data_IF_661279941039
#
_entry.id   IF_661279941039
#
_cell.length_a   1.000
_cell.length_b   1.000
_cell.length_c   1.000
_cell.angle_alpha   90.00
_cell.angle_beta   90.00
_cell.angle_gamma   90.00
#
_symmetry.space_group_name_H-M   'P 1'
#
loop_
_entity.id
_entity.type
_entity.pdbx_description
1 polymer ?
#
# COMPACT_ATOMS: atom_id res chain seq x y z
N UNK A 1 -5.52 23.24 -1.44
CA UNK A 1 -4.67 24.08 -2.30
C UNK A 1 -3.32 23.62 -2.63
N UNK A 2 -3.04 22.33 -2.73
CA UNK A 2 -2.40 21.71 -3.69
C UNK A 2 -2.63 21.93 -4.84
N UNK A 3 -3.56 21.38 -5.47
CA UNK A 3 -4.26 20.88 -6.18
C UNK A 3 -4.68 21.74 -7.57
N UNK A 4 -4.64 23.28 -7.05
CA UNK A 4 -5.22 24.38 -7.89
C UNK A 4 -3.51 24.87 -8.05
N UNK A 5 -2.99 24.46 -7.21
CA UNK A 5 -1.04 24.53 -7.45
C UNK A 5 -0.43 24.10 -8.99
N UNK A 6 -0.76 23.09 -8.88
CA UNK A 6 -0.32 21.40 -9.50
C UNK A 6 -1.35 21.98 -10.94
N UNK A 7 -2.56 22.27 -11.24
CA UNK A 7 -3.76 22.47 -12.69
C UNK A 7 -3.08 23.97 -13.24
N UNK A 8 -2.22 24.86 -12.54
CA UNK A 8 -2.09 25.83 -12.75
C UNK A 8 -0.47 25.94 -13.24
N UNK A 9 0.01 25.21 -13.19
CA UNK A 9 1.49 24.74 -13.73
C UNK A 9 1.64 23.67 -14.83
N UNK A 10 0.71 22.81 -14.74
CA UNK A 10 0.68 22.56 -16.00
C UNK A 10 -0.04 22.87 -17.01
N UNK A 11 -0.83 23.56 -16.82
CA UNK A 11 -2.00 24.40 -17.95
C UNK A 11 -1.00 25.60 -19.01
N UNK A 12 -0.05 26.09 -17.95
CA UNK A 12 0.83 27.61 -17.95
C UNK A 12 2.18 26.10 -19.03
N UNK A 13 2.68 25.09 -18.75
CA UNK A 13 3.13 24.42 -19.88
C UNK A 13 2.45 23.43 -20.75
N UNK A 14 1.74 22.97 -20.55
CA UNK A 14 0.65 22.71 -22.12
C UNK A 14 0.29 24.10 -22.97
N UNK A 15 0.17 25.56 -22.14
CA UNK A 15 0.23 26.77 -23.13
C UNK A 15 1.31 27.38 -23.68
N UNK A 16 2.43 27.22 -23.28
CA UNK A 16 3.79 27.21 -23.39
C UNK A 16 4.45 26.64 -24.22
N UNK A 17 4.34 24.88 -24.26
CA UNK A 17 4.40 23.73 -25.08
C UNK A 17 3.66 24.42 -26.69
N UNK A 18 2.06 24.30 -26.46
CA UNK A 18 1.76 24.62 -28.14
C UNK A 18 2.43 25.99 -28.86
N UNK A 19 2.33 27.39 -28.26
CA UNK A 19 2.99 28.12 -28.26
C UNK A 19 4.45 28.35 -29.13
N UNK A 20 5.46 27.29 -28.75
CA UNK A 20 6.66 27.14 -29.15
C UNK A 20 6.64 26.33 -30.26
N UNK A 21 5.79 25.21 -30.62
CA UNK A 21 5.33 24.56 -31.77
C UNK A 21 5.30 25.00 -33.00
N UNK A 22 4.69 25.65 -33.01
CA UNK A 22 4.49 26.42 -33.95
C UNK A 22 5.03 27.19 -34.70
N UNK A 23 5.97 27.89 -33.60
CA UNK A 23 7.06 28.79 -34.29
C UNK A 23 8.51 28.63 -34.91
N UNK A 24 8.19 26.89 -35.00
CA UNK A 24 9.38 26.14 -35.57
C UNK A 24 9.37 26.18 -36.51
N UNK A 25 8.29 26.37 -37.98
CA UNK A 25 7.97 26.15 -39.03
C UNK A 25 8.93 27.47 -39.47
N UNK A 26 9.18 28.47 -39.34
CA UNK A 26 10.00 29.90 -39.49
C UNK A 26 11.57 30.30 -39.60
N UNK A 27 12.09 29.04 -39.08
CA UNK A 27 13.34 29.15 -38.37
C UNK A 27 14.54 28.80 -39.36
N UNK A 28 15.59 29.87 -39.74
CA UNK A 28 16.89 29.96 -40.65
C UNK A 28 17.61 28.07 -40.60
N UNK A 29 17.93 27.67 -41.30
CA UNK A 29 18.65 26.01 -41.20
C UNK A 29 20.03 25.90 -40.57
N UNK A 30 20.68 27.00 -39.94
CA UNK A 30 21.67 27.38 -38.97
C UNK A 30 22.17 27.24 -37.64
N UNK A 31 19.99 27.62 -37.26
CA UNK A 31 19.59 27.18 -35.45
C UNK A 31 19.51 25.89 -34.72
N UNK A 32 19.30 24.91 -35.60
CA UNK A 32 19.93 23.52 -34.99
C UNK A 32 20.18 23.19 -34.31
N UNK A 33 22.31 23.68 -34.13
CA UNK A 33 23.17 23.10 -33.23
C UNK A 33 23.03 24.04 -32.07
N UNK A 34 22.31 25.24 -32.25
CA UNK A 34 21.99 26.23 -30.94
C UNK A 34 20.81 25.39 -29.87
N UNK A 35 19.74 25.47 -30.92
CA UNK A 35 18.71 24.67 -30.45
C UNK A 35 18.76 23.24 -29.39
N UNK A 36 19.51 22.39 -30.08
CA UNK A 36 20.05 21.38 -29.58
C UNK A 36 21.29 21.50 -28.09
N UNK A 37 21.98 22.22 -28.00
CA UNK A 37 22.31 22.94 -26.96
C UNK A 37 21.68 23.57 -25.86
N UNK A 38 20.74 24.12 -25.91
CA UNK A 38 19.20 24.67 -25.51
C UNK A 38 18.64 23.66 -25.03
N UNK A 39 18.17 22.53 -26.12
CA UNK A 39 17.35 21.57 -25.37
C UNK A 39 18.08 20.76 -24.36
N UNK A 40 19.07 20.25 -24.62
CA UNK A 40 20.42 19.62 -24.29
C UNK A 40 20.36 20.32 -22.42
N UNK A 41 20.62 21.23 -22.41
CA UNK A 41 20.74 21.88 -21.24
C UNK A 41 19.28 22.45 -20.35
N UNK A 42 18.16 22.22 -21.24
CA UNK A 42 17.02 21.92 -20.47
C UNK A 42 16.83 20.71 -20.14
N UNK A 43 16.88 19.77 -20.62
CA UNK A 43 16.94 18.26 -20.29
C UNK A 43 18.14 18.35 -19.07
N UNK A 44 18.94 18.33 -18.83
CA UNK A 44 20.31 18.55 -18.06
C UNK A 44 19.49 19.15 -16.49
N UNK A 45 19.14 20.36 -17.29
CA UNK A 45 18.67 21.07 -15.66
C UNK A 45 17.16 20.52 -15.30
N UNK A 46 16.48 19.29 -16.03
CA UNK A 46 15.35 18.74 -15.53
C UNK A 46 15.32 17.68 -15.11
N UNK A 47 16.66 17.05 -15.46
CA UNK A 47 17.13 15.61 -15.15
C UNK A 47 16.66 15.55 -13.44
N UNK A 48 16.93 16.64 -12.62
CA UNK A 48 17.54 16.56 -11.08
C UNK A 48 16.20 16.56 -10.78
N UNK A 49 15.14 17.05 -10.95
CA UNK A 49 13.97 17.78 -10.76
C UNK A 49 13.01 16.50 -10.94
N UNK A 50 13.06 15.59 -12.20
CA UNK A 50 12.64 14.56 -12.78
C UNK A 50 12.95 13.50 -11.79
N UNK A 51 14.11 13.23 -11.55
CA UNK A 51 14.52 11.95 -10.46
C UNK A 51 14.20 12.55 -9.12
N UNK A 52 14.37 12.95 -8.49
CA UNK A 52 13.46 13.39 -7.24
C UNK A 52 11.81 13.34 -6.95
N UNK A 53 11.20 13.41 -8.12
CA UNK A 53 10.12 13.27 -8.64
C UNK A 53 9.45 11.99 -8.28
N UNK A 54 10.70 11.05 -9.22
CA UNK A 54 9.86 9.64 -9.16
C UNK A 54 10.63 8.92 -7.87
N UNK A 55 11.48 9.71 -7.27
CA UNK A 55 12.18 8.90 -6.06
C UNK A 55 11.68 9.10 -4.91
N UNK A 56 10.17 10.20 -5.20
CA UNK A 56 9.01 10.19 -4.20
C UNK A 56 8.04 9.52 -4.39
N UNK A 57 7.90 9.29 -5.39
CA UNK A 57 6.50 8.46 -5.59
C UNK A 57 6.89 6.76 -5.22
N UNK A 58 7.85 6.71 -6.00
CA UNK A 58 8.76 5.32 -5.69
C UNK A 58 8.75 5.18 -3.63
N UNK A 59 9.25 5.94 -2.91
CA UNK A 59 9.26 5.98 -1.84
C UNK A 59 7.45 6.05 -0.77
N UNK A 60 6.42 6.60 -1.57
CA UNK A 60 5.37 6.83 -1.25
C UNK A 60 4.95 5.34 -1.32
N UNK A 61 4.78 5.29 -2.65
CA UNK A 61 4.67 3.68 -2.91
C UNK A 61 5.00 2.17 -2.09
N UNK A 62 6.65 2.76 -1.59
CA UNK A 62 7.18 1.47 -0.38
C UNK A 62 6.13 1.63 1.01
N UNK A 63 5.73 2.98 1.37
CA UNK A 63 5.61 3.67 2.60
C UNK A 63 3.65 2.85 2.72
N UNK A 64 3.66 2.84 1.40
CA UNK A 64 1.93 2.66 1.24
C UNK A 64 1.43 1.06 1.41
N UNK A 65 2.60 0.80 0.66
CA UNK A 65 2.84 -1.20 0.52
C UNK A 65 2.86 -2.03 2.34
N UNK A 66 3.85 -1.03 2.36
CA UNK A 66 4.00 -1.66 4.15
C UNK A 66 3.15 -1.27 4.96
N UNK A 67 2.22 -0.15 4.85
CA UNK A 67 0.69 0.15 5.65
C UNK A 67 -0.30 -1.13 5.11
N UNK A 68 -0.29 -1.08 4.07
CA UNK A 68 -1.54 -2.06 3.42
C UNK A 68 -1.30 -3.37 3.88
N UNK A 69 0.41 -3.97 4.01
CA UNK A 69 0.62 -5.30 4.34
C UNK A 69 0.51 -5.58 5.55
N UNK A 70 0.46 -4.02 6.36
CA UNK A 70 0.23 -4.56 7.87
C UNK A 70 -1.22 -4.48 7.88
N UNK A 71 -2.32 -4.02 7.41
CA UNK A 71 -2.93 -3.94 7.45
C UNK A 71 -4.01 -5.27 6.76
N UNK A 72 -3.32 -5.82 6.10
CA UNK A 72 -3.21 -7.52 5.42
C UNK A 72 -3.19 -8.44 6.62
N UNK A 73 -2.53 -7.97 7.49
CA UNK A 73 -1.99 -8.92 8.94
C UNK A 73 -3.38 -9.27 10.00
N UNK A 74 -4.01 -7.69 9.98
CA UNK A 74 -5.12 -7.60 10.81
C UNK A 74 -5.91 -8.64 10.12
N UNK A 75 -6.94 -8.21 8.66
CA UNK A 75 -7.54 -8.69 7.97
C UNK A 75 -7.14 -9.00 6.63
N UNK A 76 -7.49 -10.04 5.99
CA UNK A 76 -6.84 -10.54 4.70
C UNK A 76 -8.01 -9.51 3.39
N UNK A 77 -8.62 -9.49 3.70
CA UNK A 77 -9.50 -8.99 2.46
C UNK A 77 -10.43 -7.87 2.06
N UNK A 78 -10.61 -7.17 3.74
CA UNK A 78 -10.79 -5.67 3.93
C UNK A 78 -9.83 -4.78 3.22
N UNK A 79 -9.00 -4.70 3.83
CA UNK A 79 -7.37 -4.20 3.04
C UNK A 79 -7.26 -4.48 1.31
N UNK A 80 -7.36 -5.32 0.99
CA UNK A 80 -7.49 -5.69 -0.27
C UNK A 80 -8.56 -4.57 -1.15
N UNK A 81 -9.67 -4.82 -0.91
CA UNK A 81 -11.07 -3.64 -0.74
C UNK A 81 -10.72 -2.94 -1.19
N UNK A 82 -10.33 -2.02 0.31
CA UNK A 82 -9.84 -0.66 0.00
C UNK A 82 -8.91 -0.30 -0.58
N UNK A 83 -8.34 -1.11 -0.90
CA UNK A 83 -7.08 -0.64 -2.16
C UNK A 83 -7.73 -0.79 -3.58
N UNK A 84 -8.57 -1.97 -3.77
CA UNK A 84 -9.28 -2.14 -5.29
C UNK A 84 -10.08 -0.49 -5.26
N UNK A 85 -11.05 -0.27 -4.19
CA UNK A 85 -12.11 0.60 -4.53
C UNK A 85 -10.84 2.12 -4.37
N UNK A 86 -9.48 2.28 -3.92
CA UNK A 86 -9.17 3.39 -4.01
C UNK A 86 -8.27 3.48 -5.62
N UNK A 87 -8.00 2.28 -5.86
CA UNK A 87 -7.65 2.38 -7.51
C UNK A 87 -8.97 2.26 -8.55
N UNK A 88 -9.83 1.94 -8.39
CA UNK A 88 -11.36 2.67 -9.19
C UNK A 88 -11.75 3.59 -9.32
N UNK A 89 -11.83 4.99 -8.28
CA UNK A 89 -12.07 6.04 -8.14
C UNK A 89 -10.37 6.62 -8.38
N UNK A 90 -9.71 6.65 -8.75
CA UNK A 90 -8.24 7.01 -8.74
C UNK A 90 -7.55 7.73 -8.06
N UNK A 91 -7.98 7.22 -6.90
CA UNK A 91 -6.75 7.54 -5.43
C UNK A 91 -5.31 6.55 -5.56
N UNK A 92 -5.54 5.59 -6.27
CA UNK A 92 -4.32 5.22 -5.83
C UNK A 92 -3.58 4.49 -7.53
N UNK A 93 -2.84 4.98 -8.17
CA UNK A 93 -1.66 4.58 -8.55
C UNK A 93 -1.13 3.39 -8.56
N UNK A 94 -1.51 1.93 -9.10
CA UNK A 94 -0.97 0.67 -9.26
C UNK A 94 0.54 0.26 -10.48
N UNK A 95 1.22 -0.46 -10.14
CA UNK A 95 2.17 -0.53 -11.27
C UNK A 95 1.88 -1.32 -12.18
N UNK A 96 2.41 -1.10 -13.45
CA UNK A 96 1.82 -1.65 -14.62
C UNK A 96 1.75 -3.98 -14.35
N UNK A 97 0.29 -4.21 -14.67
CA UNK A 97 0.62 -5.40 -14.87
C UNK A 97 -0.21 -6.00 -13.52
N UNK A 98 -0.55 -4.99 -12.40
CA UNK A 98 -1.21 -4.90 -11.71
C UNK A 98 -2.77 -4.34 -11.59
N UNK A 99 -3.46 -3.40 -12.44
CA UNK A 99 -4.46 -2.67 -13.07
C UNK A 99 -5.71 -3.71 -12.78
N UNK A 100 -5.86 -5.39 -13.01
CA UNK A 100 -6.67 -5.78 -12.60
C UNK A 100 -6.97 -5.72 -10.77
N UNK A 101 -6.36 -5.21 -10.06
CA UNK A 101 -6.79 -4.65 -8.85
C UNK A 101 -7.84 -3.72 -8.96
N UNK A 102 -7.71 -2.85 -9.63
CA UNK A 102 -9.03 -1.56 -9.86
C UNK A 102 -9.95 -1.76 -10.73
N UNK A 103 -10.34 -3.49 -10.95
CA UNK A 103 -11.63 -3.18 -11.72
C UNK A 103 -12.72 -4.14 -10.89
N UNK A 104 -13.97 -4.00 -11.42
CA UNK A 104 -15.02 -4.35 -10.89
C UNK A 104 -15.24 -5.95 -11.06
N UNK A 105 -14.38 -6.74 -11.91
CA UNK A 105 -14.37 -8.11 -11.18
C UNK A 105 -13.66 -8.62 -9.52
N UNK A 106 -12.48 -7.74 -9.68
CA UNK A 106 -11.96 -7.63 -8.10
C UNK A 106 -12.39 -6.75 -7.45
N UNK A 107 -13.45 -6.13 -7.24
CA UNK A 107 -14.21 -5.46 -6.60
C UNK A 107 -15.47 -6.26 -5.77
N UNK A 108 -16.35 -6.97 -6.89
CA UNK A 108 -16.98 -8.29 -6.22
C UNK A 108 -16.20 -9.13 -5.67
N UNK A 109 -15.31 -9.57 -6.11
CA UNK A 109 -14.46 -10.48 -5.51
C UNK A 109 -14.00 -10.26 -4.06
N UNK A 110 -13.25 -9.36 -3.66
CA UNK A 110 -12.56 -8.33 -2.54
C UNK A 110 -13.86 -8.23 -1.89
N UNK A 111 -14.79 -7.90 -2.40
CA UNK A 111 -16.09 -7.45 -1.51
C UNK A 111 -16.73 -8.50 -1.06
N UNK A 112 -17.29 -9.66 -2.24
CA UNK A 112 -17.63 -11.13 -1.32
C UNK A 112 -16.72 -12.01 -0.54
N UNK A 113 -15.26 -11.84 -0.53
CA UNK A 113 -14.38 -11.97 0.10
C UNK A 113 -14.20 -11.19 1.58
N UNK A 114 -14.34 -10.28 1.92
CA UNK A 114 -14.63 -9.29 2.78
C UNK A 114 -16.12 -9.60 3.59
N UNK A 115 -17.19 -10.09 2.91
CA UNK A 115 -18.17 -10.47 3.54
C UNK A 115 -17.89 -11.72 4.13
N UNK A 116 -17.25 -12.88 3.68
CA UNK A 116 -17.50 -13.95 3.54
C UNK A 116 -16.25 -13.99 5.52
N UNK A 117 -15.34 -13.18 5.31
CA UNK A 117 -14.19 -12.95 6.47
C UNK A 117 -14.77 -11.83 7.58
N UNK A 118 -16.11 -11.12 7.07
CA UNK A 118 -16.82 -10.47 8.87
C UNK A 118 -17.92 -12.01 9.02
N UNK A 119 -18.73 -12.41 8.47
CA UNK A 119 -19.49 -13.43 8.61
C UNK A 119 -19.52 -14.73 9.26
N UNK A 120 -17.68 -15.05 9.09
CA UNK A 120 -17.22 -15.88 9.57
C UNK A 120 -17.17 -16.43 11.49
N UNK A 121 -16.89 -15.01 12.22
CA UNK A 121 -17.25 -14.77 13.34
C UNK A 121 -18.64 -15.61 13.91
N UNK A 122 -19.89 -15.51 13.18
CA UNK A 122 -21.15 -15.90 13.47
C UNK A 122 -20.97 -17.24 13.06
N UNK A 123 -20.28 -18.10 12.54
CA UNK A 123 -20.24 -19.33 11.67
C UNK A 123 -19.12 -20.23 11.75
N UNK A 124 -19.21 -20.91 13.13
CA UNK A 124 -17.64 -21.59 13.49
C UNK A 124 -17.22 -22.31 12.54
N UNK A 125 -17.79 -23.19 11.37
CA UNK A 125 -16.91 -23.73 10.80
C UNK A 125 -16.63 -23.23 9.37
N UNK A 126 -17.46 -22.01 8.87
CA UNK A 126 -16.54 -20.97 8.63
C UNK A 126 -15.17 -20.47 8.81
N UNK A 127 -15.07 -19.92 9.87
CA UNK A 127 -14.14 -19.33 10.69
C UNK A 127 -12.92 -20.52 10.89
N UNK A 128 -13.55 -21.86 11.59
CA UNK A 128 -12.03 -22.70 11.19
C UNK A 128 -11.45 -23.00 9.51
N UNK A 129 -12.36 -22.99 9.30
CA UNK A 129 -11.94 -22.81 7.32
C UNK A 129 -11.24 -21.86 7.02
N UNK A 130 -11.27 -20.53 7.25
CA UNK A 130 -10.77 -19.14 7.17
C UNK A 130 -9.33 -19.25 8.01
N UNK A 131 -9.27 -19.45 8.90
CA UNK A 131 -8.06 -19.58 9.87
C UNK A 131 -7.25 -20.69 9.41
N UNK A 132 -7.42 -21.49 8.94
CA UNK A 132 -6.78 -22.38 8.07
C UNK A 132 -6.31 -22.12 7.05
N UNK A 133 -6.58 -21.28 6.14
CA UNK A 133 -5.74 -20.94 5.10
C UNK A 133 -5.21 -19.35 5.30
N UNK A 134 -5.68 -18.64 6.71
CA UNK A 134 -5.67 -17.03 6.70
C UNK A 134 -4.40 -17.05 6.66
N UNK A 135 -3.46 -18.02 7.42
CA UNK A 135 -1.82 -17.64 7.84
C UNK A 135 -1.15 -17.42 5.74
N UNK A 136 -1.00 -18.60 5.19
CA UNK A 136 -0.73 -18.34 4.23
C UNK A 136 -0.94 -17.60 3.13
N UNK A 137 -1.72 -17.10 3.27
CA UNK A 137 -3.07 -16.18 2.30
C UNK A 137 -2.99 -14.16 2.69
N UNK A 138 -2.72 -14.60 4.04
CA UNK A 138 -2.14 -13.02 4.82
C UNK A 138 -1.00 -12.70 4.12
N UNK A 139 0.29 -13.57 4.19
CA UNK A 139 1.31 -13.57 3.61
C UNK A 139 1.33 -12.96 1.84
N UNK A 140 0.44 -13.75 1.21
CA UNK A 140 0.32 -13.43 -0.32
C UNK A 140 -0.03 -12.40 -0.05
N UNK A 141 -1.35 -12.24 0.45
CA UNK A 141 -2.02 -10.73 0.07
C UNK A 141 -0.92 -9.86 0.54
N UNK A 142 -0.50 -9.71 1.51
CA UNK A 142 0.41 -8.90 1.85
C UNK A 142 1.42 -8.67 0.83
N UNK A 143 1.98 -9.62 0.07
CA UNK A 143 2.63 -9.13 -0.74
C UNK A 143 2.46 -8.76 -2.41
N UNK A 144 1.18 -9.17 -2.59
CA UNK A 144 0.90 -8.37 -3.58
C UNK A 144 0.23 -6.84 -3.28
N UNK A 145 0.02 -7.14 -2.31
CA UNK A 145 -0.57 -5.78 -2.16
C UNK A 145 0.73 -4.80 -1.78
N UNK A 146 2.09 -5.13 -1.54
CA UNK A 146 3.23 -4.44 -1.78
C UNK A 146 3.55 -4.13 -3.34
N UNK A 147 3.82 -5.19 -3.90
CA UNK A 147 3.98 -5.43 -5.56
C UNK A 147 3.35 -4.45 -5.66
N UNK A 148 2.12 -4.18 -5.52
CA UNK A 148 1.35 -3.82 -6.85
C UNK A 148 1.11 -1.83 -6.27
N UNK A 149 1.73 -1.30 -5.48
CA UNK A 149 1.85 -0.01 -5.18
C UNK A 149 3.31 0.35 -5.37
N UNK A 150 4.29 -0.93 -5.39
CA UNK A 150 6.02 -0.04 -5.36
C UNK A 150 6.50 -0.03 -7.05
N UNK A 151 5.62 1.18 -6.94
CA UNK A 151 6.43 2.11 -8.85
C UNK A 151 7.96 1.96 -9.07
N UNK A 152 8.32 2.11 -10.08
CA UNK A 152 9.36 2.62 -10.74
C UNK A 152 10.74 1.73 -10.18
N UNK A 153 10.72 0.68 -9.69
CA UNK A 153 11.56 -0.40 -9.33
C UNK A 153 11.58 -1.39 -10.11
N UNK A 154 12.72 -1.84 -10.47
CA UNK A 154 13.08 -3.02 -11.42
C UNK A 154 12.30 -4.87 -10.89
N UNK A 155 12.02 -5.33 -11.55
CA UNK A 155 10.83 -6.11 -11.22
C UNK A 155 11.54 -6.91 -9.99
N UNK A 156 12.90 -7.56 -9.98
CA UNK A 156 13.64 -8.49 -9.25
C UNK A 156 13.83 -7.55 -7.35
N UNK A 157 13.95 -6.69 -7.64
CA UNK A 157 13.82 -5.85 -6.46
C UNK A 157 12.67 -5.38 -5.72
N UNK A 158 12.31 -5.04 -6.93
CA UNK A 158 10.26 -4.88 -6.41
C UNK A 158 10.10 -6.38 -5.64
N UNK A 159 9.81 -7.58 -5.96
CA UNK A 159 9.13 -9.40 -5.72
C UNK A 159 10.19 -9.41 -4.13
N UNK A 160 11.31 -8.79 -4.45
CA UNK A 160 12.34 -9.03 -3.30
C UNK A 160 11.57 -8.22 -1.83
N UNK A 161 11.68 -7.26 -2.30
CA UNK A 161 10.74 -6.16 -1.23
C UNK A 161 9.72 -6.01 -0.90
N UNK A 162 8.61 -6.63 -1.61
CA UNK A 162 7.13 -7.39 -1.82
C UNK A 162 7.15 -8.19 -0.92
N UNK A 163 8.18 -9.66 -1.04
CA UNK A 163 7.87 -10.94 -0.04
C UNK A 163 8.58 -10.23 1.60
N UNK A 164 9.70 -9.89 1.24
CA UNK A 164 10.22 -9.33 3.05
C UNK A 164 9.68 -7.89 3.52
N UNK A 165 9.09 -7.11 2.70
CA UNK A 165 8.35 -5.83 3.38
C UNK A 165 6.80 -6.34 3.65
N UNK A 166 6.30 -6.78 2.57
CA UNK A 166 4.90 -7.38 2.18
C UNK A 166 4.48 -8.24 2.89
N UNK A 167 4.95 -9.43 2.79
CA UNK A 167 4.75 -10.75 3.13
C UNK A 167 4.96 -11.37 4.73
N UNK A 168 5.88 -10.60 4.69
CA UNK A 168 6.82 -10.62 6.62
C UNK A 168 6.05 -9.88 7.15
N UNK A 169 5.69 -8.35 6.73
CA UNK A 169 4.71 -7.37 7.79
C UNK A 169 3.62 -8.20 7.99
N UNK A 170 3.09 -8.65 6.99
CA UNK A 170 1.29 -9.20 7.33
C UNK A 170 1.14 -10.38 7.96
N UNK A 171 2.52 -11.40 7.66
CA UNK A 171 2.60 -12.82 8.49
C UNK A 171 2.68 -12.29 10.07
N UNK A 172 3.85 -11.34 10.32
CA UNK A 172 3.95 -11.23 11.94
C UNK A 172 2.43 -10.51 12.30
N UNK A 173 2.16 -9.80 11.74
CA UNK A 173 0.99 -8.78 12.16
C UNK A 173 -0.26 -9.57 12.66
N UNK A 174 -0.63 -10.88 11.67
CA UNK A 174 -1.32 -12.42 11.57
C UNK A 174 -1.33 -13.04 12.50
N UNK A 175 0.49 -13.77 12.71
CA UNK A 175 0.41 -14.21 14.20
C UNK A 175 0.30 -13.34 15.01
N UNK A 176 0.67 -12.22 15.76
CA UNK A 176 0.50 -11.21 16.82
C UNK A 176 -1.08 -11.51 17.20
N UNK A 177 -1.95 -11.14 16.39
CA UNK A 177 -3.28 -10.94 16.29
C UNK A 177 -3.90 -12.22 17.10
N UNK A 178 -3.40 -13.57 16.20
CA UNK A 178 -4.28 -14.61 16.26
C UNK A 178 -3.64 -14.99 17.32
N UNK A 179 -2.37 -14.79 18.00
CA UNK A 179 -2.30 -15.28 20.08
C UNK A 179 -2.83 -14.22 20.47
N UNK A 180 -3.42 -12.77 20.28
CA UNK A 180 -4.52 -12.76 21.14
C UNK A 180 -5.71 -13.04 20.99
N UNK A 181 -5.78 -13.69 19.96
CA UNK A 181 -7.40 -14.39 20.41
C UNK A 181 -7.09 -15.61 20.93
N UNK A 182 -6.38 -16.38 20.84
CA UNK A 182 -6.51 -17.25 21.56
C UNK A 182 -5.77 -17.32 23.42
N UNK A 183 -5.19 -16.57 23.15
CA UNK A 183 -5.02 -15.93 24.84
C UNK A 183 -6.76 -15.85 25.39
N UNK A 184 -7.46 -14.90 24.37
CA UNK A 184 -8.70 -14.36 24.83
C UNK A 184 -9.63 -15.43 25.15
N UNK A 185 -9.25 -16.85 24.07
CA UNK A 185 -10.35 -17.78 24.04
C UNK A 185 -9.66 -18.78 25.37
N UNK A 186 -8.76 -18.89 25.67
CA UNK A 186 -8.56 -19.61 27.18
C UNK A 186 -8.93 -18.41 27.99
N UNK A 187 -8.82 -17.43 28.07
CA UNK A 187 -9.18 -16.55 29.56
C UNK A 187 -10.54 -16.53 29.85
N UNK A 188 -11.62 -16.48 29.02
CA UNK A 188 -12.58 -16.20 28.62
C UNK A 188 -14.15 -16.93 28.26
N UNK A 189 -13.22 -17.78 27.78
CA UNK A 189 -14.19 -19.26 27.35
C UNK A 189 -14.50 -18.82 25.09
N UNK A 190 -13.76 -18.16 25.01
CA UNK A 190 -13.97 -17.84 23.49
C UNK A 190 -15.12 -16.21 24.10
N UNK A 191 -15.50 -15.56 24.82
CA UNK A 191 -16.59 -14.78 25.10
C UNK A 191 -15.94 -13.24 24.41
N UNK A 192 -14.75 -13.52 24.81
CA UNK A 192 -14.04 -11.94 24.20
C UNK A 192 -13.48 -12.13 22.57
N UNK A 193 -13.50 -12.75 21.74
CA UNK A 193 -13.45 -12.99 20.55
C UNK A 193 -13.92 -11.76 19.77
N UNK A 194 -15.29 -12.27 19.71
CA UNK A 194 -15.71 -11.05 19.10
C UNK A 194 -15.48 -9.31 18.79
N UNK A 195 -15.09 -9.01 20.35
CA UNK A 195 -14.63 -7.95 20.78
C UNK A 195 -13.32 -7.45 20.65
N UNK A 196 -12.41 -8.60 19.81
CA UNK A 196 -10.79 -8.47 19.52
C UNK A 196 -11.24 -8.54 17.63
N UNK A 197 -12.41 -9.37 16.96
CA UNK A 197 -12.21 -9.39 15.69
C UNK A 197 -12.87 -8.04 15.41
N UNK A 198 -13.94 -7.26 16.05
CA UNK A 198 -14.20 -5.93 15.78
C UNK A 198 -13.19 -4.96 15.79
N UNK A 199 -12.21 -4.66 16.70
CA UNK A 199 -11.19 -4.51 16.80
C UNK A 199 -9.55 -4.82 15.36
N UNK A 200 -9.89 -5.63 15.24
CA UNK A 200 -9.10 -5.97 13.94
C UNK A 200 -9.54 -5.64 12.65
N UNK A 201 -10.89 -5.78 12.50
CA UNK A 201 -11.56 -4.92 11.44
C UNK A 201 -11.69 -3.46 11.63
N UNK A 202 -11.44 -3.03 12.43
CA UNK A 202 -11.60 -1.42 12.57
C UNK A 202 -10.11 -1.16 12.84
N UNK A 203 -9.01 -1.93 13.09
CA UNK A 203 -7.65 -1.25 13.02
C UNK A 203 -7.21 -1.67 11.63
N UNK A 204 -8.02 -2.75 10.48
CA UNK A 204 -7.58 -2.92 9.20
C UNK A 204 -7.86 -1.89 8.31
N UNK A 205 -9.05 -1.40 8.41
CA UNK A 205 -9.89 -0.54 8.16
C UNK A 205 -9.03 1.08 7.90
N UNK A 206 -8.81 1.06 9.62
CA UNK A 206 -7.92 2.56 10.06
C UNK A 206 -6.36 2.15 9.11
N UNK A 207 -5.83 1.68 9.31
CA UNK A 207 -4.52 1.33 8.55
C UNK A 207 -4.05 1.26 6.85
N UNK A 208 -5.62 0.40 6.20
CA UNK A 208 -5.51 1.04 5.30
C UNK A 208 -5.25 2.08 4.24
N UNK A 209 -6.71 2.89 4.90
CA UNK A 209 -7.04 4.43 4.25
C UNK A 209 -6.15 5.29 4.81
N UNK A 210 -5.57 4.94 5.65
CA UNK A 210 -4.50 6.10 6.74
C UNK A 210 -2.85 5.63 5.36
N UNK A 211 -2.57 4.73 5.06
CA UNK A 211 -1.77 4.08 4.35
C UNK A 211 -1.91 4.87 3.24
N UNK A 212 -3.39 5.13 2.61
CA UNK A 212 -3.44 5.48 1.05
C UNK A 212 -3.66 7.22 0.88
N UNK A 213 -4.10 7.25 2.02
CA UNK A 213 -4.03 9.23 2.62
C UNK A 213 -2.98 9.65 2.53
N UNK A 214 -2.29 9.39 4.05
CA UNK A 214 -1.18 9.99 4.68
C UNK A 214 -0.16 8.74 4.69
N UNK A 215 0.78 8.21 3.68
CA UNK A 215 1.66 7.14 3.50
C UNK A 215 2.64 7.35 5.30
N UNK A 216 2.94 8.33 5.28
CA UNK A 216 3.58 8.85 6.64
C UNK A 216 3.42 8.29 7.99
N UNK A 217 1.87 9.12 7.85
CA UNK A 217 1.74 9.05 9.00
C UNK A 217 1.29 7.10 9.79
N UNK A 218 1.03 6.63 8.79
CA UNK A 218 0.39 5.36 8.43
C UNK A 218 1.92 4.10 9.07
N UNK A 219 3.09 4.81 9.01
CA UNK A 219 4.43 4.38 9.08
C UNK A 219 4.54 4.32 10.84
N UNK A 220 4.30 5.76 10.86
CA UNK A 220 4.44 5.57 12.23
C UNK A 220 3.45 5.16 13.50
N UNK A 221 2.19 4.75 12.91
CA UNK A 221 1.16 3.69 13.84
C UNK A 221 2.02 2.51 13.53
N UNK A 222 2.34 2.28 12.35
CA UNK A 222 2.98 0.53 11.96
C UNK A 222 4.53 0.30 13.14
N UNK A 223 4.95 1.29 12.94
CA UNK A 223 6.25 1.23 14.02
C UNK A 223 5.93 1.28 15.03
N UNK A 224 4.57 2.31 15.83
CA UNK A 224 4.51 2.22 16.84
C UNK A 224 3.92 0.63 17.55
N UNK A 225 2.92 0.14 17.07
CA UNK A 225 2.40 -0.73 16.95
C UNK A 225 3.23 -2.26 17.45
N UNK A 226 4.26 -2.25 16.24
CA UNK A 226 5.50 -2.84 15.89
C UNK A 226 6.28 -3.18 17.34
N UNK A 227 6.81 -2.02 17.66
CA UNK A 227 7.34 -1.78 18.71
C UNK A 227 6.71 -2.00 19.94
N UNK A 228 5.17 -2.14 20.68
CA UNK A 228 4.99 -2.22 21.56
C UNK A 228 4.97 -3.98 21.47
N UNK A 229 4.26 -4.25 20.30
CA UNK A 229 4.06 -5.70 20.03
C UNK A 229 5.40 -6.81 20.56
N UNK A 230 6.18 -6.31 20.09
CA UNK A 230 8.00 -6.97 20.26
C UNK A 230 8.41 -6.64 22.19
N UNK A 231 7.76 -5.23 22.65
CA UNK A 231 7.72 -5.42 24.13
C UNK A 231 7.64 -5.54 24.56
N UNK A 232 5.83 -6.25 24.56
CA UNK A 232 5.55 -7.27 25.21
C UNK A 232 6.15 -8.33 25.14
N UNK A 233 6.19 -9.53 23.53
CA UNK A 233 7.03 -10.16 23.46
C UNK A 233 7.74 -10.79 24.15
N UNK A 234 9.14 -9.91 23.94
CA UNK A 234 10.20 -9.60 25.36
C UNK A 234 10.09 -9.97 26.13
N UNK A 235 9.34 -9.12 27.40
CA UNK A 235 9.03 -8.93 28.36
C UNK A 235 8.34 -10.35 29.19
N UNK A 236 7.37 -10.98 27.93
CA UNK A 236 6.47 -12.36 28.64
C UNK A 236 7.89 -13.63 28.70
N UNK A 237 9.08 -13.67 27.36
CA UNK A 237 9.76 -14.28 27.19
C UNK A 237 10.92 -14.21 28.54
N UNK A 238 11.43 -12.87 28.54
CA UNK A 238 12.34 -12.82 29.58
C UNK A 238 11.98 -13.09 31.12
N UNK A 239 10.67 -13.43 31.48
CA UNK A 239 10.14 -14.00 32.81
C UNK A 239 9.85 -15.29 33.35
N UNK A 240 10.14 -16.02 31.92
CA UNK A 240 10.06 -17.75 32.18
C UNK A 240 11.57 -17.98 32.65
N UNK A 241 12.66 -17.47 32.46
CA UNK A 241 14.29 -17.90 32.85
C UNK A 241 14.27 -17.77 34.58
N UNK A 242 13.45 -17.38 35.36
CA UNK A 242 13.71 -17.70 36.82
C UNK A 242 12.88 -18.42 37.45
#
# INVERSE_FOLDING_TARGET
>A
MCILHALREDVVLGIVYQKTVVKWKELPENWGSRLQWAETRRQVAISPVLLAGDTLETLFGIMTGIGLSAACGFRIFVPLLVMNLAALYGYLHLTPGFEWIGGYYATITFGTATVLEVLSYYIPWLDNLLDAIASPVSIIAGTVAAASVIVDMPPHLKWILAIIAGGGIAGFVHVATGAIRAKSSLLTGGAGNPLIATLELAGAVIIAISAIVIPVLCIAFVVVFGILALYKASRFFFRKTT
#
